data_IF_825193508973
#
_entry.id   IF_825193508973
#
_cell.length_a   1.000
_cell.length_b   1.000
_cell.length_c   1.000
_cell.angle_alpha   90.00
_cell.angle_beta   90.00
_cell.angle_gamma   90.00
#
_symmetry.space_group_name_H-M   'P 1'
#
loop_
_entity.id
_entity.type
_entity.pdbx_description
1 polymer ?
#
# COMPACT_ATOMS: atom_id res chain seq x y z
N UNK A 1 20.40 -11.49 -25.67
CA UNK A 1 20.05 -10.46 -25.12
C UNK A 1 18.80 -10.58 -23.66
N UNK A 2 18.79 -9.91 -22.67
CA UNK A 2 18.01 -10.50 -21.72
C UNK A 2 16.57 -10.41 -22.28
N UNK A 3 15.75 -11.40 -22.13
CA UNK A 3 14.27 -11.26 -22.68
C UNK A 3 13.33 -10.42 -21.80
N UNK A 4 13.43 -9.29 -22.29
CA UNK A 4 12.86 -8.37 -21.19
C UNK A 4 11.25 -8.68 -21.02
N UNK A 5 11.28 -9.28 -19.65
CA UNK A 5 9.36 -9.91 -19.17
C UNK A 5 8.47 -8.90 -19.67
N UNK A 6 7.38 -9.48 -20.28
CA UNK A 6 6.23 -8.06 -20.48
C UNK A 6 5.63 -7.48 -18.60
N UNK A 7 5.28 -6.19 -18.38
CA UNK A 7 5.31 -5.97 -17.06
C UNK A 7 3.66 -6.57 -16.81
N UNK A 8 3.54 -7.06 -15.72
CA UNK A 8 2.24 -7.80 -15.36
C UNK A 8 0.80 -6.82 -15.18
N UNK A 9 0.19 -7.74 -15.61
CA UNK A 9 -1.31 -7.40 -15.44
C UNK A 9 -1.75 -6.61 -14.13
N UNK A 10 -1.37 -7.57 -13.16
CA UNK A 10 -1.36 -6.75 -11.59
C UNK A 10 -0.85 -5.63 -11.51
N UNK A 11 0.37 -5.35 -12.12
CA UNK A 11 1.14 -3.82 -11.79
C UNK A 11 0.05 -3.06 -12.67
N UNK A 12 -0.88 -3.11 -13.99
CA UNK A 12 -1.15 -2.35 -14.64
C UNK A 12 -2.63 -2.31 -14.05
N UNK A 13 -3.06 -3.12 -13.37
CA UNK A 13 -4.22 -2.91 -12.47
C UNK A 13 -3.97 -1.89 -11.16
N UNK A 14 -2.78 -2.44 -10.80
CA UNK A 14 -2.35 -1.14 -9.67
C UNK A 14 -2.21 0.55 -9.86
N UNK A 15 -1.37 0.21 -11.07
CA UNK A 15 -1.67 1.18 -11.72
C UNK A 15 -3.12 2.28 -12.19
N UNK A 16 -3.77 1.61 -12.74
CA UNK A 16 -5.07 2.70 -12.67
C UNK A 16 -5.93 2.77 -11.71
N UNK A 17 -5.81 1.77 -10.56
CA UNK A 17 -6.37 2.05 -9.76
C UNK A 17 -5.88 3.27 -8.53
N UNK A 18 -4.41 3.17 -8.54
CA UNK A 18 -3.55 3.98 -8.14
C UNK A 18 -4.34 5.75 -9.12
N UNK A 19 -4.02 5.66 -9.79
CA UNK A 19 -4.65 6.93 -10.92
C UNK A 19 -6.09 7.30 -10.67
N UNK A 20 -6.74 6.64 -10.68
CA UNK A 20 -8.12 6.40 -10.14
C UNK A 20 -8.66 7.06 -8.60
N UNK A 21 -7.99 6.38 -7.81
CA UNK A 21 -8.05 7.12 -6.57
C UNK A 21 -7.16 8.38 -6.08
N UNK A 22 -6.38 8.56 -7.02
CA UNK A 22 -5.54 10.10 -7.17
C UNK A 22 -6.71 11.01 -7.33
N UNK A 23 -7.41 10.29 -8.75
CA UNK A 23 -8.62 11.64 -9.45
C UNK A 23 -9.53 11.92 -8.28
N UNK A 24 -10.21 10.66 -7.71
CA UNK A 24 -11.08 11.26 -6.66
C UNK A 24 -10.61 11.88 -6.04
N UNK A 25 -9.64 11.99 -5.25
CA UNK A 25 -9.10 12.55 -4.20
C UNK A 25 -9.57 14.18 -4.18
N UNK A 26 -8.85 14.04 -5.71
CA UNK A 26 -8.63 15.81 -6.40
C UNK A 26 -9.98 16.54 -5.96
N UNK A 27 -11.16 15.40 -7.31
CA UNK A 27 -12.20 15.53 -7.02
C UNK A 27 -13.33 15.81 -5.72
N UNK A 28 -12.49 15.26 -4.40
CA UNK A 28 -12.81 15.82 -3.37
C UNK A 28 -14.44 14.37 -2.83
N UNK A 29 -14.12 13.48 -3.50
CA UNK A 29 -15.04 12.45 -2.61
C UNK A 29 -14.77 12.06 -1.30
N UNK A 30 -15.19 12.30 -0.10
CA UNK A 30 -14.86 12.43 0.95
C UNK A 30 -14.22 10.46 1.30
N UNK A 31 -15.08 9.85 0.67
CA UNK A 31 -14.86 8.40 1.30
C UNK A 31 -13.41 7.96 0.72
N UNK A 32 -12.86 8.37 -0.21
CA UNK A 32 -11.49 8.54 -1.03
C UNK A 32 -10.68 8.99 -0.17
N UNK A 33 -11.08 10.69 0.56
CA UNK A 33 -10.18 11.03 1.52
C UNK A 33 -9.89 10.48 3.05
N UNK A 34 -10.93 10.02 3.59
CA UNK A 34 -10.54 9.11 4.49
C UNK A 34 -9.45 7.89 3.79
N UNK A 35 -10.20 7.04 3.11
CA UNK A 35 -9.07 5.76 2.57
C UNK A 35 -8.41 6.10 1.55
N UNK A 36 -7.55 7.52 1.82
CA UNK A 36 -6.88 7.63 0.64
C UNK A 36 -5.74 6.98 0.93
N UNK A 37 -5.07 6.21 1.99
CA UNK A 37 -3.85 5.71 2.31
C UNK A 37 -3.55 4.47 1.92
N UNK A 38 -4.85 3.47 2.28
CA UNK A 38 -4.55 2.14 1.86
C UNK A 38 -5.40 2.25 0.22
N UNK A 39 -5.63 2.74 -0.37
CA UNK A 39 -6.16 2.84 -1.79
C UNK A 39 -4.92 3.37 -2.63
N UNK A 40 -3.97 3.89 -1.68
CA UNK A 40 -2.79 4.41 -2.69
C UNK A 40 -1.66 3.41 -2.33
N UNK A 41 -1.60 2.57 -1.23
CA UNK A 41 -0.67 1.70 -0.50
C UNK A 41 -0.39 0.51 -1.51
N UNK A 42 -1.58 -0.27 -1.52
CA UNK A 42 -1.97 -1.76 -2.30
C UNK A 42 -1.38 -1.24 -3.61
N UNK A 43 -1.88 -0.23 -4.37
CA UNK A 43 -1.47 -0.28 -5.69
C UNK A 43 0.06 -0.35 -5.73
N UNK A 44 0.43 1.24 -4.85
CA UNK A 44 2.13 1.13 -5.33
C UNK A 44 2.66 -0.03 -5.19
N UNK A 45 2.25 -0.89 -3.90
CA UNK A 45 3.24 -2.10 -3.89
C UNK A 45 2.81 -3.47 -5.37
N UNK A 46 1.46 -3.54 -5.91
CA UNK A 46 1.40 -3.82 -6.86
C UNK A 46 2.19 -3.51 -8.53
N UNK A 47 2.58 -2.26 -8.00
CA UNK A 47 3.38 -1.20 -9.19
C UNK A 47 4.76 -1.88 -9.07
N UNK A 48 5.26 -1.21 -7.45
CA UNK A 48 6.43 -2.00 -7.52
C UNK A 48 6.98 -3.32 -7.58
N UNK A 49 6.43 -4.59 -7.57
CA UNK A 49 6.62 -5.61 -7.52
C UNK A 49 6.30 -5.97 -8.77
N UNK A 50 5.07 -5.50 -9.81
CA UNK A 50 5.25 -5.94 -11.33
C UNK A 50 6.82 -5.44 -11.89
N UNK A 51 7.52 -3.90 -11.87
CA UNK A 51 8.15 -3.62 -11.84
C UNK A 51 9.64 -4.16 -11.66
N UNK A 52 9.58 -5.27 -10.76
CA UNK A 52 10.63 -6.09 -10.11
C UNK A 52 10.53 -7.17 -11.00
N UNK A 53 9.26 -7.88 -11.42
CA UNK A 53 8.81 -8.59 -12.19
C UNK A 53 9.61 -8.34 -13.71
N UNK A 54 9.10 -7.39 -14.11
CA UNK A 54 9.65 -6.86 -15.02
C UNK A 54 11.28 -6.43 -15.83
N UNK A 55 11.76 -6.03 -14.60
CA UNK A 55 13.36 -6.47 -14.63
C UNK A 55 14.05 -7.87 -14.32
N UNK A 56 13.68 -8.62 -13.72
CA UNK A 56 14.38 -9.47 -13.23
C UNK A 56 13.42 -10.84 -13.62
N UNK A 57 12.39 -10.87 -14.09
CA UNK A 57 11.80 -12.39 -14.66
C UNK A 57 11.08 -13.02 -13.50
N UNK A 58 11.34 -12.32 -12.29
CA UNK A 58 10.65 -12.99 -11.18
C UNK A 58 10.56 -12.02 -10.23
N UNK A 59 9.38 -12.06 -9.21
CA UNK A 59 8.97 -11.32 -8.37
C UNK A 59 8.27 -11.91 -7.08
N UNK A 60 8.40 -11.26 -5.76
CA UNK A 60 7.94 -12.25 -4.64
C UNK A 60 6.64 -12.35 -4.95
N UNK A 61 5.81 -11.76 -4.94
CA UNK A 61 4.53 -11.95 -5.50
C UNK A 61 4.06 -12.91 -6.24
N UNK A 62 4.77 -13.14 -6.89
CA UNK A 62 4.40 -14.27 -8.40
C UNK A 62 5.40 -15.52 -8.05
N UNK A 63 6.64 -15.32 -7.31
CA UNK A 63 7.27 -17.10 -7.35
C UNK A 63 6.94 -17.43 -5.49
N UNK A 64 6.66 -16.91 -4.80
CA UNK A 64 6.89 -17.04 -3.56
C UNK A 64 5.55 -16.03 -2.83
N UNK A 65 4.72 -16.56 -2.95
CA UNK A 65 3.40 -15.72 -2.63
C UNK A 65 3.13 -16.09 -1.08
N UNK A 66 3.66 -16.78 -0.35
CA UNK A 66 3.25 -17.08 0.58
C UNK A 66 4.26 -16.47 2.10
N UNK A 67 5.33 -16.30 1.49
CA UNK A 67 6.63 -15.67 1.99
C UNK A 67 6.21 -14.00 2.13
N UNK A 68 5.88 -13.86 0.38
CA UNK A 68 4.90 -12.13 0.57
C UNK A 68 4.05 -12.05 1.71
N UNK A 69 2.82 -13.11 2.25
CA UNK A 69 1.75 -12.63 2.80
C UNK A 69 2.32 -12.38 4.23
N UNK A 70 3.44 -13.67 4.74
CA UNK A 70 4.12 -13.37 5.69
C UNK A 70 4.68 -12.12 6.15
N UNK A 71 5.28 -11.44 5.37
CA UNK A 71 5.18 -10.01 5.60
C UNK A 71 4.56 -9.28 6.40
N UNK A 72 2.77 -9.19 5.64
CA UNK A 72 2.35 -8.32 6.60
C UNK A 72 2.38 -8.47 8.26
N UNK A 73 2.00 -9.17 8.86
CA UNK A 73 2.16 -9.67 10.28
C UNK A 73 4.08 -8.92 10.82
N UNK A 74 4.91 -8.78 9.49
CA UNK A 74 5.86 -8.32 9.81
C UNK A 74 6.42 -7.04 9.98
N UNK A 75 5.28 -6.08 8.94
CA UNK A 75 5.13 -5.30 8.66
C UNK A 75 4.34 -4.54 9.97
N UNK A 76 3.64 -5.22 10.42
CA UNK A 76 3.02 -4.39 11.41
C UNK A 76 3.48 -4.68 12.58
N UNK A 77 3.72 -5.82 12.84
CA UNK A 77 5.37 -5.50 14.10
C UNK A 77 5.97 -4.37 14.48
N UNK A 78 6.61 -4.33 12.98
CA UNK A 78 7.16 -3.01 12.67
C UNK A 78 7.09 -2.02 12.69
N UNK A 79 5.72 -1.81 12.40
CA UNK A 79 5.19 -0.37 12.85
C UNK A 79 4.32 -0.18 14.03
N UNK A 80 4.11 -1.32 15.09
CA UNK A 80 4.14 -0.93 16.27
C UNK A 80 5.12 -0.74 17.21
N UNK A 81 6.35 -1.07 16.79
CA UNK A 81 7.71 -0.39 17.24
C UNK A 81 7.41 0.93 16.85
N UNK A 82 7.82 1.82 15.87
CA UNK A 82 7.15 2.69 15.91
C UNK A 82 6.33 3.86 16.78
N UNK A 83 5.30 3.46 16.37
CA UNK A 83 3.97 3.74 17.76
C UNK A 83 4.67 3.65 19.23
N UNK A 84 5.03 2.73 19.38
CA UNK A 84 5.31 2.63 21.09
C UNK A 84 6.60 3.94 21.09
N UNK A 85 7.57 4.09 19.97
CA UNK A 85 8.36 5.32 20.06
C UNK A 85 7.51 6.94 19.97
N UNK A 86 6.67 6.63 19.19
CA UNK A 86 5.89 7.73 19.06
C UNK A 86 5.21 8.08 20.42
N UNK A 87 4.66 7.16 21.26
CA UNK A 87 4.23 7.33 22.35
C UNK A 87 4.70 7.79 23.27
N UNK A 88 6.09 7.05 23.82
CA UNK A 88 6.80 7.27 24.72
C UNK A 88 7.27 9.04 24.57
N UNK A 89 7.49 9.17 23.44
CA UNK A 89 8.38 10.22 22.89
C UNK A 89 7.17 12.07 22.75
N UNK A 90 5.99 11.27 22.94
CA UNK A 90 4.57 12.11 22.81
C UNK A 90 5.15 13.21 21.61
N UNK A 91 5.47 12.20 20.35
CA UNK A 91 6.10 12.77 19.40
C UNK A 91 4.63 13.31 18.58
N UNK A 92 4.17 12.75 18.38
CA UNK A 92 2.88 12.72 17.66
C UNK A 92 1.39 12.63 18.26
N UNK A 93 0.32 13.54 17.90
CA UNK A 93 -0.98 12.80 18.14
C UNK A 93 -1.83 13.05 17.01
N UNK A 94 -2.98 12.20 17.38
CA UNK A 94 -3.86 12.22 15.87
C UNK A 94 -5.07 13.35 16.32
N UNK A 95 -5.03 14.14 15.13
CA UNK A 95 -5.98 15.16 15.01
C UNK A 95 -7.16 15.18 13.38
N UNK A 96 -8.10 15.21 14.48
CA UNK A 96 -9.31 15.47 12.25
C UNK A 96 -9.60 14.01 12.42
N UNK A 97 -9.63 13.16 13.47
CA UNK A 97 -9.90 11.69 13.04
C UNK A 97 -11.43 11.68 12.92
N UNK A 98 -11.55 10.40 12.13
CA UNK A 98 -13.38 10.59 12.12
C UNK A 98 -14.01 10.14 13.41
N UNK A 99 -15.23 10.80 13.96
CA UNK A 99 -16.06 10.17 15.02
C UNK A 99 -16.19 8.81 15.26
N UNK A 100 -16.54 8.04 13.90
CA UNK A 100 -16.84 6.92 13.64
C UNK A 100 -16.12 5.91 13.64
N UNK A 101 -16.64 5.17 14.67
CA UNK A 101 -14.80 3.68 14.74
C UNK A 101 -14.54 3.01 13.76
N UNK A 102 -16.02 2.50 12.98
CA UNK A 102 -15.81 2.06 11.91
C UNK A 102 -14.74 2.77 10.93
N UNK A 103 -15.35 3.82 10.41
CA UNK A 103 -14.27 4.70 9.80
C UNK A 103 -12.64 4.87 10.32
N UNK A 104 -12.79 4.76 11.52
CA UNK A 104 -11.46 5.57 12.08
C UNK A 104 -10.51 3.66 11.99
N UNK A 105 -10.57 2.76 12.29
CA UNK A 105 -9.90 1.29 12.21
C UNK A 105 -10.57 0.51 11.15
N UNK A 106 -11.65 0.65 10.02
CA UNK A 106 -11.94 -0.08 9.08
C UNK A 106 -10.55 0.01 8.45
#
# INVERSE_FOLDING_TARGET
MPNKNRFPLYGWLGLCVLVVAQVLLFIGIEVVRYWFFPLAWWPYILIVDGLVYHRKGSSLLKRHPREFFLLLPWSVCFWLIFELFNVVLNNWHYVMVPENILQRWA
#
